data_IF_278048556789
#
_entry.id   IF_278048556789
#
_cell.length_a   1.000
_cell.length_b   1.000
_cell.length_c   1.000
_cell.angle_alpha   90.00
_cell.angle_beta   90.00
_cell.angle_gamma   90.00
#
_symmetry.space_group_name_H-M   'P 1'
#
loop_
_entity.id
_entity.type
_entity.pdbx_description
1 polymer ?
#
# COMPACT_ATOMS: atom_id res chain seq x y z
N UNK A 1 9.73 -20.79 28.52
CA UNK A 1 9.98 -21.18 27.12
C UNK A 1 8.77 -19.69 26.61
N UNK A 2 7.59 -19.90 27.39
CA UNK A 2 6.73 -18.95 27.09
C UNK A 2 6.56 -17.54 27.20
N UNK A 3 6.86 -17.45 28.11
CA UNK A 3 7.57 -15.58 28.71
C UNK A 3 8.82 -14.91 28.13
N UNK A 4 9.67 -15.47 27.36
CA UNK A 4 11.06 -15.27 27.52
C UNK A 4 10.21 -15.38 25.83
N UNK A 5 9.71 -16.67 24.72
CA UNK A 5 8.78 -16.03 23.63
C UNK A 5 8.31 -15.20 23.18
N UNK A 6 7.60 -13.97 24.57
CA UNK A 6 7.02 -13.00 24.47
C UNK A 6 7.60 -11.77 24.28
N UNK A 7 8.93 -11.98 25.16
CA UNK A 7 10.22 -10.62 25.04
C UNK A 7 10.84 -10.94 23.97
N UNK A 8 10.99 -12.12 23.39
CA UNK A 8 11.81 -12.34 22.21
C UNK A 8 11.08 -11.84 21.17
N UNK A 9 9.87 -11.94 20.75
CA UNK A 9 8.63 -10.99 19.86
C UNK A 9 8.20 -9.67 20.29
N UNK A 10 8.47 -9.29 21.04
CA UNK A 10 8.37 -7.70 21.42
C UNK A 10 10.02 -7.25 20.95
N UNK A 11 11.06 -7.57 21.66
CA UNK A 11 12.45 -7.36 20.57
C UNK A 11 12.24 -7.36 19.28
N UNK A 12 11.65 -8.23 18.55
CA UNK A 12 11.65 -7.97 17.37
C UNK A 12 10.44 -7.69 16.56
N UNK A 13 9.72 -6.79 17.50
CA UNK A 13 8.75 -6.00 17.03
C UNK A 13 7.47 -7.10 16.26
N UNK A 14 6.99 -7.72 16.46
CA UNK A 14 6.80 -9.06 15.41
C UNK A 14 5.16 -8.58 15.00
N UNK A 15 4.63 -7.72 16.05
CA UNK A 15 3.60 -7.24 15.87
C UNK A 15 3.04 -5.47 15.44
N UNK A 16 4.55 -5.53 14.72
CA UNK A 16 4.30 -3.68 14.24
C UNK A 16 3.29 -3.33 13.48
N UNK A 17 2.19 -2.61 13.57
CA UNK A 17 0.85 -2.30 12.43
C UNK A 17 2.19 -1.52 11.67
N UNK A 18 2.95 -1.13 11.27
CA UNK A 18 3.32 -0.12 10.23
C UNK A 18 4.72 -0.54 9.78
N UNK A 19 4.70 -2.03 9.12
CA UNK A 19 6.10 -2.78 8.37
C UNK A 19 6.30 -1.51 7.46
N UNK A 20 7.06 -1.81 6.88
CA UNK A 20 8.17 -0.93 5.94
C UNK A 20 7.13 -1.73 4.98
N UNK A 21 6.88 -0.66 3.74
CA UNK A 21 6.08 -0.72 2.46
C UNK A 21 6.54 -2.56 1.57
N UNK A 22 8.13 -2.25 1.41
CA UNK A 22 8.97 -3.28 0.85
C UNK A 22 8.12 -4.70 1.51
N UNK A 23 8.55 -4.32 2.97
CA UNK A 23 8.13 -5.88 3.54
C UNK A 23 6.57 -6.35 3.60
N UNK A 24 5.48 -5.27 3.07
CA UNK A 24 4.31 -5.70 3.61
C UNK A 24 3.51 -7.03 2.97
N UNK A 25 4.46 -7.48 1.65
CA UNK A 25 4.05 -8.38 0.74
C UNK A 25 4.51 -10.26 1.56
N UNK A 26 5.26 -10.20 3.02
CA UNK A 26 6.11 -11.24 3.39
C UNK A 26 5.27 -11.23 4.76
N UNK A 27 4.33 -10.30 4.93
CA UNK A 27 3.51 -10.36 5.90
C UNK A 27 1.84 -10.50 5.76
N UNK A 28 1.41 -10.00 4.50
CA UNK A 28 0.42 -10.49 4.33
C UNK A 28 -0.40 -11.76 4.20
N UNK A 29 -1.26 -11.98 4.74
CA UNK A 29 -2.17 -13.25 4.49
C UNK A 29 -3.53 -12.93 4.12
N UNK A 30 -3.14 -14.29 3.02
CA UNK A 30 -4.21 -14.13 1.69
C UNK A 30 -5.90 -13.65 2.35
N UNK A 31 -6.61 -13.24 1.95
CA UNK A 31 -8.32 -13.04 2.27
C UNK A 31 -8.74 -14.50 1.64
N UNK A 32 -8.24 -14.28 0.33
CA UNK A 32 -8.34 -15.75 -0.32
C UNK A 32 -8.44 -16.73 0.36
N UNK A 33 -7.79 -17.50 1.24
CA UNK A 33 -7.10 -18.62 2.33
C UNK A 33 -7.86 -18.13 3.48
N UNK A 34 -7.73 -17.04 4.32
CA UNK A 34 -9.07 -16.97 5.18
C UNK A 34 -10.64 -17.28 4.92
N UNK A 35 -10.88 -16.78 3.81
CA UNK A 35 -12.46 -17.00 3.72
C UNK A 35 -12.99 -17.74 2.27
N UNK A 36 -12.01 -19.18 2.38
CA UNK A 36 -12.25 -20.23 1.42
C UNK A 36 -12.58 -19.68 -0.15
N UNK A 37 -12.60 -18.68 -0.95
CA UNK A 37 -12.56 -18.19 -2.16
C UNK A 37 -12.21 -17.23 -2.72
N UNK A 38 -11.49 -16.74 -3.97
CA UNK A 38 -10.90 -16.75 -5.17
C UNK A 38 -11.58 -15.33 -5.33
N UNK A 39 -11.41 -14.09 -4.72
CA UNK A 39 -12.66 -13.26 -4.79
C UNK A 39 -11.76 -12.14 -4.41
N UNK A 40 -10.40 -11.87 -4.15
CA UNK A 40 -9.62 -11.00 -3.38
C UNK A 40 -8.18 -11.09 -4.34
N UNK A 41 -7.22 -11.64 -3.67
CA UNK A 41 -6.45 -11.83 -4.43
C UNK A 41 -5.78 -12.32 -5.48
N UNK A 42 -6.58 -13.53 -5.70
CA UNK A 42 -6.48 -14.65 -7.07
C UNK A 42 -7.51 -13.81 -8.09
N UNK A 43 -8.16 -12.85 -7.85
CA UNK A 43 -9.34 -11.85 -8.79
C UNK A 43 -8.70 -10.59 -8.97
N UNK A 44 -7.89 -9.98 -8.46
CA UNK A 44 -6.43 -8.72 -8.70
C UNK A 44 -5.66 -9.52 -9.42
N UNK A 45 -5.09 -10.85 -9.64
CA UNK A 45 -4.19 -10.86 -9.93
C UNK A 45 -4.65 -11.10 -11.85
N UNK A 46 -6.08 -11.84 -12.33
CA UNK A 46 -6.40 -12.27 -12.85
C UNK A 46 -6.87 -10.52 -13.82
N UNK A 47 -7.40 -10.00 -12.84
CA UNK A 47 -7.59 -8.47 -13.77
C UNK A 47 -6.56 -8.78 -14.29
N UNK A 48 -5.56 -7.97 -13.45
CA UNK A 48 -4.38 -7.34 -13.78
C UNK A 48 -3.36 -8.05 -14.55
N UNK A 49 -3.23 -9.42 -15.33
CA UNK A 49 -3.01 -10.13 -16.40
C UNK A 49 -4.23 -9.84 -17.56
N UNK A 50 -5.15 -9.49 -17.31
CA UNK A 50 -6.08 -9.13 -18.39
C UNK A 50 -5.62 -7.60 -19.14
N UNK A 51 -5.17 -6.72 -18.65
CA UNK A 51 -4.73 -5.51 -18.35
C UNK A 51 -5.73 -4.58 -18.07
N UNK A 52 -6.80 -4.71 -17.04
CA UNK A 52 -7.76 -4.06 -16.39
C UNK A 52 -7.09 -3.03 -15.25
N UNK A 53 -7.88 -2.46 -15.12
CA UNK A 53 -7.85 -1.21 -14.09
C UNK A 53 -8.93 -1.23 -13.26
N UNK A 54 -8.38 -1.81 -12.06
CA UNK A 54 -9.34 -1.94 -10.77
C UNK A 54 -8.80 -1.47 -9.76
N UNK A 55 -10.10 -1.10 -9.23
CA UNK A 55 -10.45 -0.03 -8.32
C UNK A 55 -10.56 -1.30 -6.73
N UNK A 56 -9.38 -1.56 -5.86
CA UNK A 56 -9.64 -1.83 -4.70
C UNK A 56 -9.81 -1.15 -3.37
N UNK A 57 -11.13 -1.66 -3.19
CA UNK A 57 -11.80 -0.57 -2.63
C UNK A 57 -11.58 -1.46 -0.94
N UNK A 58 -11.36 -0.26 0.15
CA UNK A 58 -11.37 -0.91 1.51
C UNK A 58 -10.77 0.31 2.44
N UNK A 59 -11.24 0.20 3.58
CA UNK A 59 -11.47 1.56 4.43
C UNK A 59 -9.73 1.59 4.93
N UNK A 60 -9.37 2.63 5.47
CA UNK A 60 -7.92 2.78 5.66
C UNK A 60 -7.77 1.26 6.75
N UNK A 61 -5.99 0.95 6.40
CA UNK A 61 -5.76 0.26 7.22
C UNK A 61 -6.37 -1.35 7.33
N UNK A 62 -7.66 -1.92 5.82
CA UNK A 62 -8.02 -2.93 6.01
C UNK A 62 -7.07 -3.42 5.08
N UNK A 63 -5.69 -3.10 4.15
CA UNK A 63 -4.84 -4.35 4.35
C UNK A 63 -4.91 -3.94 2.30
N UNK A 64 -5.34 -2.93 2.11
CA UNK A 64 -5.00 -2.34 0.17
C UNK A 64 -3.90 -2.31 -0.38
N UNK A 65 -2.79 -2.39 0.40
CA UNK A 65 -1.56 -1.93 -0.20
C UNK A 65 -0.89 -3.68 0.57
N UNK A 66 -1.21 -4.17 1.63
CA UNK A 66 -0.96 -5.60 1.51
C UNK A 66 -1.05 -6.66 0.63
N UNK A 67 -2.46 -6.42 -0.28
CA UNK A 67 -3.02 -7.01 -1.17
C UNK A 67 -2.15 -6.96 -2.24
N UNK A 68 -2.03 -5.70 -2.61
CA UNK A 68 -1.63 -5.42 -3.60
C UNK A 68 0.28 -5.42 -3.52
N UNK A 69 0.68 -5.48 -2.88
CA UNK A 69 2.03 -5.85 -2.74
C UNK A 69 1.92 -7.70 -2.23
N UNK A 70 1.64 -8.44 -2.12
CA UNK A 70 1.60 -9.69 -2.17
C UNK A 70 1.23 -10.23 -3.69
N UNK A 71 -0.20 -9.63 -4.36
CA UNK A 71 -0.22 -10.06 -5.69
C UNK A 71 0.99 -9.68 -6.90
N UNK A 72 1.65 -8.51 -6.72
CA UNK A 72 2.76 -7.62 -6.82
C UNK A 72 3.86 -8.26 -6.38
N UNK A 73 3.72 -9.07 -5.51
CA UNK A 73 5.27 -9.41 -5.19
C UNK A 73 6.57 -9.06 -5.73
N UNK A 74 7.68 -9.31 -5.02
CA UNK A 74 8.97 -9.16 -5.97
C UNK A 74 9.49 -10.01 -6.90
N UNK A 75 8.80 -11.02 -7.24
CA UNK A 75 8.85 -12.34 -8.08
C UNK A 75 7.97 -12.56 -9.37
N UNK A 76 6.97 -11.66 -9.18
CA UNK A 76 5.85 -11.84 -10.16
C UNK A 76 6.06 -11.97 -11.54
N UNK A 77 5.84 -13.09 -11.91
CA UNK A 77 5.77 -13.01 -13.61
C UNK A 77 5.17 -12.49 -14.61
N UNK A 78 5.80 -11.88 -15.29
CA UNK A 78 5.11 -11.62 -16.57
C UNK A 78 4.53 -9.96 -16.02
N UNK A 79 4.63 -9.36 -14.84
CA UNK A 79 4.17 -7.84 -14.80
C UNK A 79 4.98 -7.23 -14.32
N UNK A 80 4.77 -6.05 -14.40
CA UNK A 80 5.55 -4.92 -14.08
C UNK A 80 5.50 -4.03 -13.52
N UNK A 81 5.55 -3.77 -11.80
CA UNK A 81 5.03 -2.94 -11.09
C UNK A 81 5.09 -1.64 -11.15
N UNK A 82 5.01 -0.46 -11.00
CA UNK A 82 5.31 0.98 -10.99
C UNK A 82 4.17 1.79 -10.05
N UNK A 83 4.97 1.91 -9.09
CA UNK A 83 4.38 2.53 -7.44
C UNK A 83 5.30 3.77 -7.66
N UNK A 84 3.25 4.24 -8.38
CA UNK A 84 3.85 5.90 -8.01
C UNK A 84 3.14 6.29 -6.59
N UNK A 85 4.13 7.10 -6.33
CA UNK A 85 3.64 7.10 -4.75
C UNK A 85 2.80 8.68 -4.65
N UNK A 86 1.82 8.44 -4.21
CA UNK A 86 0.68 9.39 -4.24
C UNK A 86 0.82 9.87 -2.89
N UNK A 87 0.94 9.46 -2.08
CA UNK A 87 0.62 10.20 -0.97
C UNK A 87 2.04 11.43 -0.38
N UNK A 88 2.89 12.04 -0.96
CA UNK A 88 3.83 12.45 -0.76
C UNK A 88 3.71 13.81 -1.90
N UNK A 89 2.90 14.02 -3.00
CA UNK A 89 2.88 15.12 -4.04
C UNK A 89 2.16 16.25 -3.60
N UNK A 90 2.38 17.14 -4.51
CA UNK A 90 1.30 17.74 -4.65
C UNK A 90 0.18 18.14 -5.33
N UNK A 91 -1.05 18.63 -4.39
CA UNK A 91 -2.64 18.29 -5.09
C UNK A 91 -2.58 18.62 -6.86
N UNK A 92 -1.64 19.37 -7.44
CA UNK A 92 -1.43 19.16 -8.81
C UNK A 92 -1.79 18.04 -9.53
N UNK A 93 -0.46 16.92 -8.93
CA UNK A 93 -0.87 15.21 -9.44
C UNK A 93 -1.81 14.79 -9.50
N UNK A 94 -2.92 14.89 -8.22
CA UNK A 94 -3.92 13.99 -8.28
C UNK A 94 -5.08 14.65 -9.23
N UNK A 95 -4.76 16.14 -10.05
CA UNK A 95 -6.20 16.73 -10.72
C UNK A 95 -5.56 17.06 -12.06
N UNK A 96 -4.50 17.20 -12.78
CA UNK A 96 -4.15 17.52 -13.87
C UNK A 96 -3.15 15.75 -14.37
N UNK A 97 -3.56 15.64 -15.58
CA UNK A 97 -2.91 14.87 -16.44
C UNK A 97 -1.79 15.13 -16.57
N UNK A 98 -1.52 16.26 -16.88
CA UNK A 98 -0.19 16.27 -17.11
C UNK A 98 1.09 16.34 -16.20
N UNK A 99 0.80 17.35 -15.02
CA UNK A 99 1.31 16.42 -13.64
C UNK A 99 1.29 15.23 -13.28
N UNK A 100 0.51 14.48 -13.18
CA UNK A 100 -0.03 13.16 -13.28
C UNK A 100 1.29 12.34 -14.23
N UNK A 101 1.23 12.73 -15.17
CA UNK A 101 2.06 11.87 -16.17
C UNK A 101 3.62 12.11 -16.11
N UNK A 102 4.04 14.00 -15.85
CA UNK A 102 5.46 14.04 -15.48
C UNK A 102 5.71 13.42 -13.97
N UNK A 103 4.91 13.14 -13.12
CA UNK A 103 5.50 12.44 -11.82
C UNK A 103 5.98 11.17 -12.23
N UNK A 104 5.11 10.28 -13.18
CA UNK A 104 5.35 8.87 -13.90
C UNK A 104 6.41 8.92 -14.28
N UNK A 105 6.76 9.93 -15.42
CA UNK A 105 8.09 9.85 -15.69
C UNK A 105 9.38 9.77 -14.48
N UNK A 106 8.74 10.66 -14.13
CA UNK A 106 10.01 11.13 -12.52
C UNK A 106 10.30 10.11 -11.59
N UNK A 107 9.34 9.03 -11.68
CA UNK A 107 9.05 8.39 -10.39
C UNK A 107 10.25 6.96 -11.30
N UNK A 108 9.93 7.08 -12.84
CA UNK A 108 10.57 5.58 -13.14
C UNK A 108 11.96 6.01 -13.53
N UNK A 109 12.22 7.46 -13.70
CA UNK A 109 14.14 7.97 -14.10
C UNK A 109 13.98 7.72 -12.49
N UNK A 110 13.29 8.05 -11.36
CA UNK A 110 14.17 7.57 -10.31
C UNK A 110 14.34 6.26 -9.92
N UNK A 111 13.54 4.66 -10.61
CA UNK A 111 13.87 3.72 -10.27
C UNK A 111 15.27 3.18 -11.05
N UNK A 112 15.28 3.78 -12.29
CA UNK A 112 16.46 3.78 -13.38
C UNK A 112 17.41 3.77 -12.97
N UNK A 113 17.91 5.11 -12.34
CA UNK A 113 19.37 5.85 -11.63
C UNK A 113 19.09 4.42 -10.04
N UNK A 114 18.36 4.75 -9.20
CA UNK A 114 18.67 3.68 -8.20
C UNK A 114 19.34 1.46 -8.54
N UNK A 115 18.50 1.58 -9.69
CA UNK A 115 19.54 0.19 -10.62
C UNK A 115 20.36 0.39 -10.74
N UNK A 116 21.21 1.18 -11.11
CA UNK A 116 22.85 1.05 -11.45
C UNK A 116 23.26 2.35 -10.84
N UNK A 117 23.88 2.27 -9.62
CA UNK A 117 24.41 3.41 -8.93
C UNK A 117 26.04 3.89 -9.46
N UNK A 118 26.37 2.99 -10.59
CA UNK A 118 27.28 3.16 -11.00
C UNK A 118 27.62 4.98 -11.96
N UNK A 119 26.27 5.51 -12.03
CA UNK A 119 25.95 6.80 -12.78
C UNK A 119 26.26 8.25 -11.36
N UNK A 120 26.08 7.79 -10.17
CA UNK A 120 25.92 8.67 -8.87
C UNK A 120 26.67 10.07 -9.06
N UNK A 121 28.35 9.22 -9.29
CA UNK A 121 29.92 9.97 -9.63
C UNK A 121 29.90 11.20 -10.29
N UNK A 122 28.82 11.14 -11.24
CA UNK A 122 29.17 12.45 -12.92
C UNK A 122 28.26 13.38 -12.21
N UNK A 123 26.66 13.21 -11.97
CA UNK A 123 25.77 14.36 -11.45
C UNK A 123 26.40 15.53 -10.45
N UNK A 124 26.66 14.36 -9.40
CA UNK A 124 26.76 15.33 -8.63
C UNK A 124 28.23 16.60 -8.17
N UNK A 125 28.67 16.08 -9.26
CA UNK A 125 29.67 17.44 -9.24
C UNK A 125 29.07 18.44 -10.29
N UNK A 126 28.28 18.65 -10.84
CA UNK A 126 27.51 19.82 -11.31
C UNK A 126 26.48 20.55 -10.54
N UNK A 127 26.03 19.92 -9.44
CA UNK A 127 25.31 21.16 -8.49
C UNK A 127 25.85 20.81 -7.03
N UNK A 128 26.48 22.27 -7.02
CA UNK A 128 27.05 22.40 -6.20
C UNK A 128 25.65 21.94 -4.96
N UNK A 129 26.45 21.25 -3.36
CA UNK A 129 25.91 21.54 -2.34
C UNK A 129 25.23 21.98 -1.50
N UNK A 130 23.71 21.23 -1.99
CA UNK A 130 22.65 21.09 -0.77
C UNK A 130 22.47 20.06 -0.19
N UNK A 131 22.86 19.63 1.12
CA UNK A 131 23.18 18.70 1.73
C UNK A 131 21.29 17.80 1.70
N UNK A 132 21.54 16.65 1.15
CA UNK A 132 19.54 16.23 1.19
C UNK A 132 19.78 15.82 2.36
N UNK A 133 18.18 16.60 3.20
CA UNK A 133 17.71 15.93 3.94
C UNK A 133 17.49 14.80 3.99
N UNK A 134 17.77 13.69 3.99
CA UNK A 134 17.42 11.96 4.03
C UNK A 134 15.52 11.61 3.77
N UNK A 135 15.04 11.73 2.47
CA UNK A 135 14.12 11.21 2.37
C UNK A 135 14.09 9.72 2.29
N UNK A 136 14.41 8.94 3.37
CA UNK A 136 14.11 7.84 3.54
C UNK A 136 12.76 7.25 3.81
N UNK A 137 11.88 6.76 2.87
CA UNK A 137 10.90 5.98 2.94
C UNK A 137 10.25 5.15 1.81
N UNK A 138 10.14 5.42 0.50
CA UNK A 138 9.75 4.66 -0.41
C UNK A 138 10.79 4.38 -1.85
N UNK A 139 11.65 3.91 -1.79
CA UNK A 139 12.52 3.53 -2.90
C UNK A 139 12.70 1.56 -2.46
N UNK A 140 11.90 1.65 -3.28
CA UNK A 140 11.75 0.07 -3.96
C UNK A 140 11.81 0.12 -5.59
N UNK A 141 13.37 -0.13 -5.49
CA UNK A 141 13.77 -0.62 -7.26
C UNK A 141 12.79 -1.55 -7.44
N UNK A 142 11.95 -1.81 -8.68
CA UNK A 142 11.43 -2.66 -9.31
C UNK A 142 12.62 -4.08 -9.55
N UNK A 143 12.42 -5.09 -9.18
CA UNK A 143 13.44 -5.71 -9.44
C UNK A 143 13.69 -6.70 -10.63
N UNK A 144 12.18 -6.36 -11.13
CA UNK A 144 12.74 -6.67 -12.64
C UNK A 144 13.50 -5.50 -13.76
N UNK A 145 13.92 -4.90 -13.25
CA UNK A 145 14.49 -3.67 -13.43
C UNK A 145 16.17 -4.12 -14.01
N UNK A 146 16.25 -4.66 -12.32
CA UNK A 146 17.70 -5.39 -12.11
C UNK A 146 18.02 -6.40 -13.06
N UNK A 147 16.55 -7.03 -13.71
CA UNK A 147 17.05 -8.26 -14.62
C UNK A 147 17.83 -8.27 -15.95
N UNK A 148 17.21 -6.83 -16.41
CA UNK A 148 17.83 -6.21 -17.95
C UNK A 148 17.97 -5.30 -17.71
N UNK A 149 19.69 -5.46 -18.51
CA UNK A 149 20.37 -4.02 -18.49
C UNK A 149 19.98 -3.62 -19.94
N UNK A 150 19.19 -4.18 -20.82
CA UNK A 150 19.04 -3.03 -22.25
C UNK A 150 17.52 -2.19 -21.80
N UNK A 151 16.35 -3.37 -21.31
CA UNK A 151 15.52 -2.56 -20.79
C UNK A 151 15.82 -1.17 -19.42
N UNK A 152 16.54 -1.47 -18.85
CA UNK A 152 17.02 -0.33 -18.05
C UNK A 152 17.48 1.14 -19.16
N UNK A 153 18.42 0.67 -20.20
CA UNK A 153 18.90 1.24 -20.57
C UNK A 153 17.92 2.04 -21.45
N UNK A 154 17.30 1.70 -22.53
CA UNK A 154 15.85 2.06 -22.97
C UNK A 154 15.05 2.67 -22.17
N UNK A 155 14.97 2.47 -20.96
CA UNK A 155 14.21 3.58 -20.09
C UNK A 155 14.94 4.72 -19.55
N UNK A 156 15.92 4.63 -19.07
CA UNK A 156 17.24 5.72 -19.07
C UNK A 156 17.15 6.80 -20.30
N UNK A 157 17.18 6.58 -21.34
CA UNK A 157 17.45 7.12 -22.63
C UNK A 157 15.58 7.54 -22.90
N UNK A 158 14.38 6.97 -22.60
CA UNK A 158 13.36 7.73 -22.75
C UNK A 158 12.75 8.64 -21.15
N UNK A 159 13.26 8.23 -20.15
CA UNK A 159 13.25 9.37 -19.37
C UNK A 159 14.58 10.60 -19.06
N UNK A 160 15.16 10.68 -19.77
CA UNK A 160 16.63 11.58 -19.55
C UNK A 160 16.50 12.95 -19.79
N UNK A 161 14.84 13.12 -21.03
CA UNK A 161 14.83 14.41 -20.36
C UNK A 161 13.66 14.70 -19.79
N UNK A 162 13.98 14.97 -18.95
CA UNK A 162 12.88 15.37 -17.43
C UNK A 162 11.52 16.42 -18.17
N UNK A 163 10.62 16.60 -17.66
CA UNK A 163 8.79 16.97 -18.42
C UNK A 163 9.17 18.37 -17.72
N UNK A 164 10.38 19.41 -17.95
CA UNK A 164 10.34 20.56 -17.62
C UNK A 164 10.56 21.20 -19.00
N UNK A 165 10.98 21.00 -19.92
CA UNK A 165 11.09 21.62 -21.21
C UNK A 165 10.67 21.19 -22.29
N UNK A 166 9.27 20.24 -21.75
CA UNK A 166 8.46 19.80 -22.85
C UNK A 166 7.19 20.19 -22.94
N UNK A 167 6.05 19.93 -24.06
CA UNK A 167 5.04 20.20 -23.86
C UNK A 167 3.92 19.44 -23.53
N UNK A 168 2.15 19.74 -22.83
CA UNK A 168 1.69 18.65 -22.25
C UNK A 168 1.66 17.20 -22.54
N UNK A 169 1.53 17.51 -24.47
CA UNK A 169 1.19 16.49 -25.03
C UNK A 169 2.87 15.23 -25.10
N UNK A 170 3.70 16.09 -25.39
CA UNK A 170 5.08 15.29 -25.56
C UNK A 170 4.98 14.65 -23.78
N UNK A 171 5.01 15.08 -22.62
CA UNK A 171 4.97 14.54 -21.19
C UNK A 171 4.08 13.00 -21.40
N UNK A 172 3.03 13.02 -22.12
CA UNK A 172 1.88 12.16 -22.39
C UNK A 172 2.18 11.15 -23.17
N UNK A 173 2.96 11.12 -24.26
CA UNK A 173 4.01 10.13 -25.01
C UNK A 173 4.86 9.82 -24.11
N UNK A 174 5.84 10.53 -23.84
CA UNK A 174 6.65 10.22 -23.18
C UNK A 174 6.34 9.00 -21.91
N UNK A 175 5.21 9.18 -21.32
CA UNK A 175 4.83 8.47 -20.38
C UNK A 175 4.50 6.88 -21.07
N UNK A 176 3.65 7.09 -22.21
CA UNK A 176 2.97 6.04 -23.35
C UNK A 176 4.10 5.14 -23.65
N UNK A 177 5.59 5.70 -24.35
CA UNK A 177 6.30 5.25 -24.74
C UNK A 177 6.97 4.25 -23.66
N UNK A 178 7.38 5.23 -22.52
CA UNK A 178 7.97 4.36 -21.11
C UNK A 178 7.24 3.16 -21.18
N UNK A 179 5.98 2.84 -21.20
CA UNK A 179 4.98 1.48 -20.51
C UNK A 179 5.00 0.40 -21.87
N UNK A 180 5.08 1.01 -23.29
CA UNK A 180 5.32 0.42 -24.21
C UNK A 180 7.29 0.13 -23.89
N UNK A 181 7.90 0.58 -23.85
CA UNK A 181 9.11 -0.08 -24.01
C UNK A 181 9.04 -1.55 -22.76
N UNK A 182 8.36 -1.67 -21.39
CA UNK A 182 8.07 -2.38 -20.54
C UNK A 182 7.74 -3.64 -21.57
N UNK A 183 6.42 -3.14 -22.38
CA UNK A 183 5.36 -3.95 -22.64
C UNK A 183 6.52 -4.98 -24.28
N UNK A 184 7.28 -4.42 -24.74
CA UNK A 184 8.14 -4.93 -25.49
C UNK A 184 8.76 -5.92 -25.46
N UNK A 185 9.45 -5.47 -23.71
CA UNK A 185 10.66 -6.60 -23.36
C UNK A 185 9.48 -8.22 -22.22
N UNK A 186 7.86 -8.22 -22.79
CA UNK A 186 7.43 -9.18 -22.71
C UNK A 186 6.46 -8.91 -21.26
N UNK A 187 6.77 -7.66 -20.52
CA UNK A 187 6.04 -7.42 -19.15
C UNK A 187 5.11 -6.78 -19.68
N UNK A 188 3.95 -7.01 -18.64
CA UNK A 188 2.79 -6.15 -18.79
C UNK A 188 2.83 -5.32 -17.52
N UNK A 189 3.36 -3.41 -17.82
CA UNK A 189 3.12 -2.51 -17.11
C UNK A 189 1.87 -2.48 -16.22
N UNK A 190 2.05 -2.55 -14.99
CA UNK A 190 1.11 -2.27 -13.88
C UNK A 190 0.98 -0.93 -12.85
N UNK A 191 0.47 0.15 -13.30
CA UNK A 191 0.18 1.19 -12.24
C UNK A 191 -0.52 0.80 -10.99
N UNK A 192 0.48 0.57 -10.26
CA UNK A 192 0.08 1.31 -8.14
C UNK A 192 -0.25 2.13 -8.04
N UNK A 193 -1.20 2.78 -8.08
CA UNK A 193 -1.49 4.20 -7.19
C UNK A 193 -2.19 4.01 -6.06
N UNK A 194 -1.18 3.75 -4.59
CA UNK A 194 -1.21 3.17 -3.29
C UNK A 194 -1.92 4.56 -2.48
N UNK A 195 -2.29 4.62 -1.55
CA UNK A 195 -2.51 5.96 -0.96
C UNK A 195 -3.33 6.81 -1.29
N UNK A 196 -4.13 6.68 -2.35
CA UNK A 196 -5.00 7.95 -2.56
C UNK A 196 -5.73 8.20 -2.09
N UNK A 197 -6.48 7.63 -0.64
CA UNK A 197 -6.93 8.26 0.57
C UNK A 197 -6.13 9.61 1.13
N UNK A 198 -5.15 10.06 0.85
CA UNK A 198 -4.17 10.65 1.63
C UNK A 198 -3.84 12.29 1.03
N UNK A 199 -4.57 12.14 -0.43
CA UNK A 199 -4.78 13.27 -0.66
C UNK A 199 -6.03 13.65 -0.77
N UNK A 200 -7.12 12.59 0.05
CA UNK A 200 -8.65 12.68 -0.10
C UNK A 200 -8.91 12.92 1.07
N UNK A 201 -8.26 12.26 2.22
CA UNK A 201 -8.66 12.16 3.73
C UNK A 201 -8.49 13.37 4.56
N UNK A 202 -7.31 14.59 4.15
CA UNK A 202 -7.01 15.00 5.01
C UNK A 202 -7.90 16.61 4.88
N UNK A 203 -8.75 17.13 4.23
CA UNK A 203 -9.04 17.85 4.01
C UNK A 203 -11.21 17.70 4.06
N UNK A 204 -11.94 18.30 4.46
CA UNK A 204 -13.24 18.34 4.85
C UNK A 204 -13.56 19.77 3.81
N UNK A 205 -14.59 19.87 3.18
CA UNK A 205 -15.50 20.60 2.50
C UNK A 205 -15.03 20.61 0.56
N UNK A 206 -15.46 21.55 0.07
CA UNK A 206 -15.27 21.82 -1.76
C UNK A 206 -14.25 20.90 -1.89
N UNK A 207 -12.86 21.97 -1.31
CA UNK A 207 -11.85 21.24 -1.94
C UNK A 207 -11.40 19.67 -2.08
N UNK A 208 -12.05 19.35 -1.05
CA UNK A 208 -11.47 17.63 -1.01
C UNK A 208 -12.34 17.02 -2.52
N UNK A 209 -13.66 17.57 -2.15
CA UNK A 209 -14.61 16.91 -3.41
C UNK A 209 -14.25 17.23 -5.17
N UNK A 210 -13.56 18.90 -4.90
CA UNK A 210 -12.64 19.32 -6.28
C UNK A 210 -11.34 18.37 -6.50
N UNK A 211 -10.90 17.80 -5.71
CA UNK A 211 -9.42 16.78 -5.43
C UNK A 211 -9.74 15.35 -5.97
N UNK A 212 -10.70 15.08 -5.42
CA UNK A 212 -11.43 13.77 -5.91
C UNK A 212 -12.48 13.75 -7.39
N UNK A 213 -13.28 14.80 -7.46
CA UNK A 213 -13.48 14.67 -9.12
C UNK A 213 -12.37 15.06 -10.02
N UNK A 214 -11.09 15.47 -9.41
CA UNK A 214 -9.83 15.81 -10.84
C UNK A 214 -9.35 14.84 -11.04
N UNK A 215 -9.20 13.76 -9.64
CA UNK A 215 -8.68 12.47 -9.04
C UNK A 215 -9.56 11.14 -10.45
N UNK A 216 -10.77 11.08 -10.18
CA UNK A 216 -12.05 10.05 -10.38
C UNK A 216 -12.65 10.13 -11.68
N UNK A 217 -13.05 11.58 -12.26
CA UNK A 217 -12.80 11.97 -13.10
C UNK A 217 -11.50 12.15 -14.52
N UNK A 218 -10.80 12.80 -14.27
CA UNK A 218 -9.60 13.51 -15.01
C UNK A 218 -8.25 12.21 -15.56
N UNK A 219 -7.95 11.34 -14.45
CA UNK A 219 -6.68 10.55 -14.09
C UNK A 219 -6.89 8.78 -14.16
N UNK A 220 -8.35 8.77 -14.29
CA UNK A 220 -8.84 7.66 -14.18
C UNK A 220 -9.24 7.72 -15.64
N UNK A 221 -9.55 8.39 -16.27
CA UNK A 221 -9.79 8.59 -18.00
C UNK A 221 -8.43 8.60 -18.63
N UNK A 222 -7.43 9.44 -17.84
CA UNK A 222 -5.86 9.56 -18.64
C UNK A 222 -5.90 8.10 -18.66
N UNK A 223 -5.84 7.11 -17.69
CA UNK A 223 -5.32 5.95 -17.49
C UNK A 223 -5.83 4.82 -18.25
N UNK A 224 -7.27 5.39 -18.54
CA UNK A 224 -8.13 4.57 -19.68
C UNK A 224 -8.08 4.63 -21.12
N UNK A 225 -7.83 6.09 -21.43
CA UNK A 225 -7.91 6.36 -22.65
C UNK A 225 -6.58 6.71 -23.57
N UNK A 226 -5.42 6.98 -22.81
CA UNK A 226 -4.22 7.48 -22.85
C UNK A 226 -3.06 6.60 -22.55
N UNK A 227 -3.35 6.06 -21.35
CA UNK A 227 -1.99 5.49 -21.07
C UNK A 227 -2.43 3.95 -21.59
N UNK A 228 -3.64 3.56 -21.43
CA UNK A 228 -4.32 2.29 -21.75
C UNK A 228 -3.37 1.15 -21.09
N UNK A 229 -2.99 1.03 -19.96
CA UNK A 229 -2.30 -0.22 -19.34
C UNK A 229 -2.97 -0.14 -17.80
N UNK A 230 -2.67 -1.55 -17.01
CA UNK A 230 -3.10 -2.05 -16.03
C UNK A 230 -2.90 -1.47 -15.13
N UNK A 231 -4.22 -1.19 -14.03
CA UNK A 231 -3.89 -0.30 -12.61
C UNK A 231 -4.66 -0.56 -11.91
N UNK A 232 -3.96 -0.25 -10.46
CA UNK A 232 -4.41 -0.75 -9.32
C UNK A 232 -4.31 0.63 -8.25
N UNK A 233 -6.33 0.56 -7.53
CA UNK A 233 -6.59 2.20 -7.45
C UNK A 233 -6.61 1.52 -6.07
N UNK A 234 -5.99 1.93 -5.51
CA UNK A 234 -6.42 2.08 -3.87
C UNK A 234 -7.89 3.34 -3.72
N UNK A 235 -9.17 2.82 -3.29
CA UNK A 235 -9.72 3.35 -2.97
C UNK A 235 -10.59 3.12 -1.59
N UNK A 236 -11.36 4.67 -1.03
CA UNK A 236 -11.60 4.36 -0.10
C UNK A 236 -13.01 3.97 -0.11
N UNK A 237 -13.99 2.84 0.44
CA UNK A 237 -14.81 2.32 0.45
C UNK A 237 -16.35 4.00 0.69
N UNK A 238 -15.95 4.81 1.36
CA UNK A 238 -16.44 5.86 1.18
C UNK A 238 -17.13 6.51 -0.05
N UNK A 239 -16.10 6.50 -0.51
CA UNK A 239 -15.92 7.55 -2.09
C UNK A 239 -17.07 6.92 -2.58
N UNK A 240 -17.33 5.24 -3.09
CA UNK A 240 -18.14 4.62 -3.91
C UNK A 240 -19.49 5.26 -3.78
N UNK A 241 -20.22 6.25 -2.87
CA UNK A 241 -21.21 6.64 -2.74
C UNK A 241 -21.26 8.37 -3.16
N UNK A 242 -20.29 8.81 -3.52
CA UNK A 242 -19.96 10.22 -3.90
C UNK A 242 -19.95 10.06 -5.52
N UNK A 243 -20.71 11.75 -5.97
CA UNK A 243 -21.24 11.77 -7.28
C UNK A 243 -19.59 12.20 -8.27
N UNK A 244 -18.74 11.92 -7.14
CA UNK A 244 -17.07 11.93 -7.90
C UNK A 244 -16.31 10.81 -8.24
N UNK A 245 -16.52 10.15 -7.65
CA UNK A 245 -16.74 8.49 -7.70
C UNK A 245 -17.45 7.98 -8.88
N UNK A 246 -18.75 8.04 -9.35
CA UNK A 246 -19.44 8.01 -10.30
C UNK A 246 -18.74 8.75 -11.98
N UNK A 247 -18.05 9.61 -11.67
CA UNK A 247 -17.46 10.22 -13.16
C UNK A 247 -15.91 9.02 -13.90
N UNK A 248 -15.92 8.20 -12.96
CA UNK A 248 -15.20 6.67 -12.97
C UNK A 248 -15.64 5.72 -13.68
N UNK A 249 -17.19 5.80 -13.84
CA UNK A 249 -17.48 4.94 -14.76
C UNK A 249 -17.40 4.42 -15.76
N UNK A 250 -17.10 3.67 -16.50
CA UNK A 250 -16.36 3.35 -17.97
C UNK A 250 -15.19 3.62 -18.04
N UNK A 251 -13.85 3.85 -17.03
CA UNK A 251 -12.74 4.06 -16.75
C UNK A 251 -12.18 2.93 -15.92
N UNK A 252 -12.76 2.61 -14.91
CA UNK A 252 -12.18 1.39 -14.28
C UNK A 252 -13.35 0.04 -14.68
N UNK A 253 -12.39 -1.11 -14.84
CA UNK A 253 -13.27 -2.36 -15.38
C UNK A 253 -13.92 -3.33 -14.39
N UNK A 254 -13.09 -3.12 -13.34
CA UNK A 254 -12.91 -4.39 -11.84
C UNK A 254 -12.63 -3.53 -10.58
N UNK A 255 -14.09 -3.61 -9.84
CA UNK A 255 -13.74 -3.30 -8.50
C UNK A 255 -14.00 -4.42 -7.69
N UNK A 256 -13.10 -4.66 -6.99
CA UNK A 256 -12.96 -5.66 -5.62
C UNK A 256 -12.94 -5.11 -3.81
N UNK A 257 -13.54 -6.08 -3.73
CA UNK A 257 -13.73 -5.33 -2.58
C UNK A 257 -13.15 -5.74 -1.61
N UNK A 258 -12.24 -5.55 -0.44
CA UNK A 258 -11.52 -6.39 0.46
C UNK A 258 -12.76 -6.88 1.37
N UNK A 259 -12.10 -7.83 1.62
CA UNK A 259 -13.41 -8.81 2.52
C UNK A 259 -13.06 -8.68 3.89
N UNK A 260 -13.66 -8.52 4.95
CA UNK A 260 -13.59 -8.71 6.49
C UNK A 260 -13.10 -10.12 6.70
N UNK A 261 -12.29 -9.70 8.11
CA UNK A 261 -11.26 -10.96 9.08
C UNK A 261 -12.65 -11.71 9.27
N UNK A 262 -12.77 -12.71 9.03
CA UNK A 262 -14.02 -13.81 9.22
C UNK A 262 -14.24 -13.99 10.86
N UNK A 263 -13.23 -14.38 11.54
CA UNK A 263 -13.33 -15.30 12.91
C UNK A 263 -11.85 -15.17 13.39
N UNK A 264 -12.20 -15.43 14.65
CA UNK A 264 -10.90 -15.28 15.47
C UNK A 264 -9.80 -16.28 14.91
N UNK A 265 -10.10 -17.49 14.13
CA UNK A 265 -9.08 -18.31 14.08
C UNK A 265 -8.42 -17.67 12.93
N UNK A 266 -8.87 -16.76 11.80
CA UNK A 266 -8.13 -16.21 10.93
C UNK A 266 -7.31 -14.99 11.43
N UNK A 267 -7.57 -14.28 12.05
CA UNK A 267 -6.93 -12.82 13.37
C UNK A 267 -5.86 -14.24 13.97
N UNK A 268 -5.95 -15.24 14.68
CA UNK A 268 -4.68 -16.03 15.32
C UNK A 268 -4.11 -16.42 13.70
N UNK A 269 -4.22 -16.88 12.57
CA UNK A 269 -3.64 -17.27 11.42
C UNK A 269 -2.57 -15.76 10.95
N UNK A 270 -3.30 -14.45 11.55
CA UNK A 270 -2.69 -13.31 11.02
C UNK A 270 -1.34 -12.82 11.68
N UNK A 271 -1.82 -13.32 13.09
CA UNK A 271 -0.61 -12.64 14.28
C UNK A 271 0.52 -14.01 13.89
N UNK A 272 -0.36 -15.40 13.82
CA UNK A 272 0.82 -16.71 13.65
C UNK A 272 1.81 -16.25 12.58
N UNK A 273 1.46 -15.86 11.43
CA UNK A 273 1.87 -15.01 9.91
C UNK A 273 2.91 -14.66 10.59
N UNK A 274 2.90 -13.91 11.59
CA UNK A 274 3.94 -12.64 12.21
C UNK A 274 5.06 -13.18 13.04
N UNK A 275 4.58 -14.02 13.99
CA UNK A 275 5.91 -15.14 14.75
C UNK A 275 6.18 -15.97 13.64
N UNK A 276 5.67 -16.49 12.64
CA UNK A 276 6.57 -17.19 12.10
C UNK A 276 7.75 -16.74 11.33
N UNK A 277 8.24 -15.46 11.20
CA UNK A 277 9.19 -15.07 10.74
C UNK A 277 9.90 -14.76 11.26
N UNK A 278 9.94 -14.46 13.18
CA UNK A 278 10.83 -14.79 13.68
C UNK A 278 10.97 -16.17 14.70
N UNK A 279 10.39 -16.99 14.86
CA UNK A 279 10.01 -17.79 15.47
C UNK A 279 9.37 -19.47 14.98
N UNK A 280 10.69 -19.82 14.42
CA UNK A 280 10.29 -21.28 13.52
C UNK A 280 9.78 -22.59 14.80
N UNK A 281 8.79 -23.33 14.66
CA UNK A 281 7.88 -24.24 15.15
C UNK A 281 7.55 -23.97 16.86
N UNK A 282 6.56 -23.33 16.31
CA UNK A 282 5.25 -23.04 17.72
C UNK A 282 4.02 -23.10 17.15
N UNK A 283 2.76 -23.22 17.79
CA UNK A 283 1.41 -22.68 18.10
C UNK A 283 0.94 -21.59 18.61
N UNK A 284 0.51 -21.34 17.60
CA UNK A 284 -0.61 -19.64 18.30
C UNK A 284 -0.94 -19.61 19.39
N UNK A 285 -1.18 -20.37 20.26
CA UNK A 285 -2.17 -20.47 21.55
C UNK A 285 -0.79 -20.70 22.46
N UNK A 286 0.35 -20.72 22.08
CA UNK A 286 1.95 -20.57 22.96
C UNK A 286 2.04 -19.00 23.05
N UNK A 287 1.64 -18.03 22.48
CA UNK A 287 1.79 -17.11 22.40
C UNK A 287 0.10 -15.91 22.70
N UNK A 288 -0.70 -16.62 21.97
CA UNK A 288 -1.91 -15.63 22.70
C UNK A 288 -3.08 -16.96 22.60
N UNK A 289 -4.06 -16.63 23.74
CA UNK A 289 -5.02 -17.53 24.27
C UNK A 289 -6.12 -17.50 23.28
N UNK A 290 -7.20 -18.62 23.28
CA UNK A 290 -8.15 -18.49 22.34
C UNK A 290 -9.02 -17.23 22.70
N UNK A 291 -9.47 -16.94 24.28
CA UNK A 291 -10.26 -16.23 24.87
C UNK A 291 -9.56 -14.62 24.21
N UNK A 292 -8.46 -14.68 24.01
CA UNK A 292 -7.57 -13.46 24.04
C UNK A 292 -7.94 -12.99 22.40
N UNK A 293 -8.00 -14.12 21.57
CA UNK A 293 -8.24 -13.87 19.60
C UNK A 293 -9.60 -13.28 19.79
N UNK A 294 -10.70 -14.33 20.56
CA UNK A 294 -12.15 -13.88 20.30
C UNK A 294 -12.23 -12.37 20.93
N UNK A 295 -11.65 -11.90 21.89
CA UNK A 295 -11.83 -10.64 22.53
C UNK A 295 -10.98 -9.35 21.58
N UNK A 296 -10.30 -10.25 20.93
CA UNK A 296 -9.81 -9.15 19.32
C UNK A 296 -10.56 -9.08 18.52
N UNK A 297 -11.21 -10.42 18.02
CA UNK A 297 -12.60 -10.19 16.80
C UNK A 297 -13.47 -9.82 17.29
N UNK A 298 -14.17 -9.46 18.88
CA UNK A 298 -15.20 -8.91 18.77
C UNK A 298 -15.04 -6.99 18.70
N UNK A 299 -13.61 -6.95 18.93
CA UNK A 299 -13.43 -5.64 19.02
C UNK A 299 -12.91 -5.42 17.63
N UNK A 300 -12.52 -5.97 16.61
CA UNK A 300 -12.20 -5.70 15.48
C UNK A 300 -13.78 -5.39 14.31
N UNK A 301 -14.71 -6.61 15.40
CA UNK A 301 -15.56 -6.70 14.31
C UNK A 301 -16.94 -5.17 15.09
N UNK A 302 -16.76 -4.78 16.37
CA UNK A 302 -17.55 -3.70 16.60
C UNK A 302 -17.18 -2.27 16.20
N UNK A 303 -15.99 -2.41 15.55
CA UNK A 303 -15.23 -1.51 15.30
C UNK A 303 -15.63 -0.80 13.28
N UNK A 304 -15.95 0.26 13.26
CA UNK A 304 -16.25 0.74 12.23
C UNK A 304 -14.48 0.88 11.40
N UNK A 305 -14.82 -0.03 9.80
CA UNK A 305 -14.34 -0.06 8.47
C UNK A 305 -13.34 -0.89 8.76
N UNK A 306 -13.23 -1.87 9.50
CA UNK A 306 -12.50 -3.50 9.12
C UNK A 306 -11.33 -2.97 9.05
N UNK A 307 -10.75 -2.50 9.87
CA UNK A 307 -9.35 -1.93 9.94
C UNK A 307 -8.31 -2.91 10.93
N UNK A 308 -8.15 -3.62 9.86
CA UNK A 308 -6.63 -4.52 10.56
C UNK A 308 -5.71 -3.75 11.48
N UNK A 309 -5.38 -2.76 10.69
CA UNK A 309 -3.80 -2.19 11.30
C UNK A 309 -4.20 -1.65 12.65
N UNK A 310 -5.28 -0.85 12.79
CA UNK A 310 -5.57 -0.43 14.34
C UNK A 310 -5.67 -0.94 15.61
N UNK A 311 -7.20 -1.82 14.63
CA UNK A 311 -7.80 -2.86 15.34
C UNK A 311 -7.24 -4.13 16.37
N UNK A 312 -6.59 -5.15 14.80
CA UNK A 312 -5.56 -6.13 15.60
C UNK A 312 -4.40 -5.78 15.82
N UNK A 313 -3.67 -5.43 14.27
CA UNK A 313 -1.76 -5.43 14.84
C UNK A 313 -1.39 -4.52 16.16
N UNK A 314 -2.27 -2.68 15.93
CA UNK A 314 -2.10 -2.31 17.19
C UNK A 314 -2.12 -2.58 18.85
N UNK A 315 -3.31 -2.78 18.89
CA UNK A 315 -3.65 -3.69 20.14
C UNK A 315 -3.24 -5.06 20.67
N UNK A 316 -2.60 -6.11 19.35
CA UNK A 316 -1.69 -6.83 19.78
C UNK A 316 -0.10 -6.02 19.83
N UNK A 317 0.16 -5.52 19.28
CA UNK A 317 1.51 -4.78 19.86
C UNK A 317 1.40 -4.30 21.06
N UNK A 318 0.66 -3.73 21.97
CA UNK A 318 0.47 -3.31 23.03
C UNK A 318 0.14 -4.11 23.89
N UNK A 319 -1.06 -5.07 23.37
CA UNK A 319 -1.00 -6.06 24.37
C UNK A 319 0.50 -7.10 24.91
N UNK A 320 1.03 -7.17 23.52
CA UNK A 320 2.30 -7.87 23.94
C UNK A 320 3.23 -7.36 24.82
N UNK A 321 3.78 -5.92 24.71
CA UNK A 321 4.02 -4.92 25.37
C UNK A 321 3.45 -5.22 27.06
N UNK A 322 1.97 -5.28 26.95
CA UNK A 322 2.19 -5.25 28.65
C UNK A 322 2.03 -7.07 29.38
N UNK A 323 1.40 -8.16 28.40
CA UNK A 323 2.00 -9.56 28.40
C UNK A 323 3.34 -9.10 29.63
N UNK A 324 4.31 -8.67 28.39
CA UNK A 324 5.70 -8.74 28.87
C UNK A 324 6.16 -7.94 30.16
N UNK A 325 5.70 -6.53 30.43
CA UNK A 325 5.46 -6.42 32.00
C UNK A 325 4.99 -7.36 33.27
N UNK A 326 3.89 -7.82 32.79
CA UNK A 326 2.92 -8.85 34.14
C UNK A 326 4.26 -10.39 33.81
N UNK A 327 5.07 -10.28 33.00
CA UNK A 327 5.94 -11.71 33.15
C UNK A 327 5.07 -12.36 32.99
N UNK A 328 3.93 -12.65 31.76
CA UNK A 328 3.33 -13.32 31.13
C UNK A 328 3.77 -14.57 30.68
N UNK A 329 2.89 -15.69 30.58
CA UNK A 329 3.90 -16.39 29.85
C UNK A 329 3.32 -16.47 28.53
N UNK A 330 1.80 -16.23 28.21
CA UNK A 330 0.72 -16.33 27.35
C UNK A 330 0.04 -14.58 27.36
N UNK A 331 -0.19 -13.96 25.95
CA UNK A 331 -1.29 -12.99 26.06
C UNK A 331 -2.36 -13.37 26.27
N UNK A 332 -3.18 -12.75 27.29
CA UNK A 332 -4.59 -12.84 27.90
C UNK A 332 -5.65 -11.72 26.92
N UNK A 333 -7.07 -12.01 27.14
CA UNK A 333 -7.94 -11.52 26.91
C UNK A 333 -7.80 -10.19 28.03
N UNK A 334 -7.23 -10.59 29.24
CA UNK A 334 -7.35 -8.86 30.39
C UNK A 334 -5.78 -8.07 29.66
N UNK A 335 -5.19 -8.59 29.17
CA UNK A 335 -3.78 -7.76 28.30
C UNK A 335 -4.19 -6.99 26.96
N UNK A 336 -5.11 -8.01 26.00
CA UNK A 336 -6.46 -7.29 25.10
C UNK A 336 -7.09 -6.24 25.61
N UNK A 337 -8.18 -6.60 26.54
CA UNK A 337 -9.01 -5.37 26.74
C UNK A 337 -8.38 -3.84 27.81
N UNK A 338 -6.84 -4.25 28.11
CA UNK A 338 -6.24 -2.60 28.48
C UNK A 338 -5.40 -2.18 27.21
N UNK A 339 -5.41 -3.40 26.86
CA UNK A 339 -4.62 -2.46 25.33
C UNK A 339 -5.83 -2.05 24.99
N UNK A 340 -6.98 -2.57 24.54
CA UNK A 340 -7.88 -1.57 23.50
C UNK A 340 -8.19 -0.44 24.62
N UNK A 341 -8.12 -0.39 25.63
CA UNK A 341 -8.53 0.63 26.46
C UNK A 341 -7.28 2.13 26.60
N UNK A 342 -6.35 1.25 26.00
CA UNK A 342 -5.07 2.45 25.75
C UNK A 342 -5.37 3.09 24.40
N UNK A 343 -5.46 2.37 23.51
CA UNK A 343 -6.15 2.34 22.09
C UNK A 343 -7.29 3.41 22.19
N UNK A 344 -8.39 3.68 22.72
CA UNK A 344 -9.62 4.57 22.35
C UNK A 344 -9.30 5.70 22.95
N UNK A 345 -8.51 6.14 23.72
CA UNK A 345 -8.45 7.70 23.77
C UNK A 345 -8.22 8.72 22.66
N UNK A 346 -7.32 8.41 21.69
CA UNK A 346 -7.00 8.78 19.95
C UNK A 346 -8.20 9.14 19.40
N UNK A 347 -9.63 8.19 19.66
CA UNK A 347 -10.45 8.31 18.97
C UNK A 347 -11.52 9.58 19.14
N UNK A 348 -11.44 9.40 20.47
CA UNK A 348 -12.21 10.44 21.10
C UNK A 348 -11.76 12.13 20.82
N UNK A 349 -10.28 11.80 21.12
CA UNK A 349 -9.85 13.66 20.95
C UNK A 349 -9.35 14.20 19.11
N UNK A 350 -9.81 13.82 18.43
CA UNK A 350 -9.68 13.51 17.39
C UNK A 350 -11.18 14.33 16.60
N UNK A 351 -12.01 13.83 17.36
CA UNK A 351 -13.56 14.44 17.36
C UNK A 351 -14.16 15.14 18.21
N UNK A 352 -13.16 15.80 18.48
CA UNK A 352 -13.81 17.57 19.30
C UNK A 352 -13.35 18.95 17.65
N UNK A 353 -14.36 19.19 17.88
CA UNK A 353 -14.55 20.09 16.85
C UNK A 353 -13.39 21.23 17.55
N UNK A 354 -12.52 22.23 17.05
CA UNK A 354 -11.81 23.36 17.74
C UNK A 354 -12.82 24.26 18.12
N UNK A 355 -12.89 24.78 19.39
CA UNK A 355 -13.67 26.18 19.52
C UNK A 355 -13.32 26.96 18.43
N UNK A 356 -14.44 27.88 17.63
CA UNK A 356 -14.64 28.85 17.24
C UNK A 356 -13.66 30.43 17.61
#
# INVERSE_FOLDING_TARGET
MSAELLVRLQDAHAFDPAPRHAELWRHHVPFDAMTGNTRCEAALERALRRGERVALVGQSGAGKSSVTAHVLGPLVEGLAPLTVPVAIESRSVAVDPVAFTGHLVQTVARYVRHAHPAEQGRVDRIVGSRTPRRLSKVSITPQWLGASVELTAELDSASADGPARRSGQEIIEQARQILDIIAAHGLRPVLVLDDTDTWLSGMAGAEAAQIRAGFFGRITRLLAEELAHAAVLAVHENYLRTAEYSRSDGFIDTTIRLPAVPDATAIGGILGHRVGEHVRRFTIDQVITPDALETLQTHYRRGRGRDIRRRVLYVAHTALARACDDAAETIQAVHIDVAISECAPEVAARARPRPT
#
